data_IF_932422324475
#
_entry.id   IF_932422324475
#
_cell.length_a   1.000
_cell.length_b   1.000
_cell.length_c   1.000
_cell.angle_alpha   90.00
_cell.angle_beta   90.00
_cell.angle_gamma   90.00
#
_symmetry.space_group_name_H-M   'P 1'
#
loop_
_entity.id
_entity.type
_entity.pdbx_description
1 polymer ?
#
# COMPACT_ATOMS: atom_id res chain seq x y z
N UNK A 1 4.79 -18.53 -5.42
CA UNK A 1 5.64 -17.54 -4.74
C UNK A 1 6.88 -17.89 -5.32
N UNK A 2 8.12 -16.37 -5.76
CA UNK A 2 8.93 -16.29 -6.63
C UNK A 2 9.69 -15.34 -6.77
N UNK A 3 10.91 -15.41 -6.09
CA UNK A 3 11.86 -13.67 -5.83
C UNK A 3 13.11 -14.28 -5.01
N UNK A 4 13.96 -12.90 -4.68
CA UNK A 4 14.79 -13.07 -3.84
C UNK A 4 14.71 -12.08 -2.98
N UNK A 5 15.02 -12.52 -1.19
CA UNK A 5 14.86 -11.37 -0.02
C UNK A 5 16.58 -11.49 0.21
N UNK A 6 16.81 -9.91 0.11
CA UNK A 6 18.33 -9.71 0.84
C UNK A 6 18.36 -9.23 2.64
N UNK A 7 19.03 -10.05 3.04
CA UNK A 7 18.70 -10.11 4.60
C UNK A 7 20.45 -9.79 5.20
N UNK A 8 20.37 -9.11 6.10
CA UNK A 8 21.95 -8.61 7.18
C UNK A 8 21.32 -9.01 8.48
N UNK A 9 22.64 -10.46 8.76
CA UNK A 9 22.35 -11.52 9.73
C UNK A 9 23.20 -10.51 10.88
N UNK A 10 22.76 -10.17 11.92
CA UNK A 10 23.59 -9.50 13.57
C UNK A 10 23.27 -9.59 14.37
N UNK A 11 23.97 -10.14 15.42
CA UNK A 11 23.22 -10.50 16.91
C UNK A 11 21.90 -11.52 17.40
N UNK A 12 22.21 -12.54 16.21
CA UNK A 12 21.17 -13.48 16.31
C UNK A 12 19.78 -13.23 15.84
N UNK A 13 19.92 -11.76 14.70
CA UNK A 13 18.99 -11.53 14.31
C UNK A 13 19.02 -11.41 12.65
N UNK A 14 18.20 -12.03 11.70
CA UNK A 14 18.18 -11.35 10.69
C UNK A 14 17.66 -10.75 9.96
N UNK A 15 17.26 -9.19 9.53
CA UNK A 15 16.81 -8.04 9.15
C UNK A 15 16.82 -8.02 7.85
N UNK A 16 15.82 -8.22 6.97
CA UNK A 16 15.21 -8.10 5.74
C UNK A 16 15.98 -6.49 5.42
N UNK A 17 16.88 -6.43 3.99
CA UNK A 17 17.14 -4.82 3.91
C UNK A 17 17.26 -4.93 2.28
N UNK A 18 16.41 -6.07 1.56
CA UNK A 18 15.49 -5.53 0.43
C UNK A 18 14.86 -6.30 -0.14
N UNK A 19 14.22 -6.31 -1.71
CA UNK A 19 13.08 -7.39 -2.11
C UNK A 19 13.21 -7.07 -3.49
N UNK A 20 13.54 -8.48 -4.96
CA UNK A 20 13.18 -8.27 -6.40
C UNK A 20 12.41 -9.45 -6.43
N UNK A 21 11.74 -9.56 -7.27
CA UNK A 21 11.29 -10.76 -8.04
C UNK A 21 10.54 -9.84 -9.66
N UNK A 22 10.65 -10.98 -10.51
CA UNK A 22 10.27 -11.00 -11.73
C UNK A 22 8.76 -11.08 -12.19
N UNK A 23 7.97 -11.44 -10.71
CA UNK A 23 7.04 -11.76 -10.91
C UNK A 23 6.42 -10.47 -9.55
N UNK A 24 6.79 -9.40 -9.48
CA UNK A 24 6.72 -8.72 -8.53
C UNK A 24 5.26 -7.52 -8.79
N UNK A 25 4.42 -7.60 -7.56
CA UNK A 25 2.86 -7.21 -7.87
C UNK A 25 3.60 -5.60 -7.61
N UNK A 26 4.69 -5.21 -6.57
CA UNK A 26 4.87 -3.83 -6.49
C UNK A 26 5.12 -2.80 -8.07
N UNK A 27 4.50 -2.09 -8.35
CA UNK A 27 4.61 -0.97 -8.92
C UNK A 27 5.59 0.23 -8.97
N UNK A 28 6.65 0.42 -8.92
CA UNK A 28 7.35 1.89 -8.69
C UNK A 28 6.61 3.22 -8.79
N UNK A 29 5.93 2.84 -10.73
CA UNK A 29 5.28 4.76 -11.16
C UNK A 29 4.42 4.23 -10.53
N UNK A 30 3.41 3.50 -10.09
CA UNK A 30 2.51 3.42 -9.15
C UNK A 30 2.65 4.55 -7.71
N UNK A 31 3.49 4.06 -6.89
CA UNK A 31 3.72 4.24 -5.58
C UNK A 31 4.58 5.80 -5.38
N UNK A 32 5.32 6.02 -6.61
CA UNK A 32 6.59 7.19 -6.23
C UNK A 32 5.49 8.42 -6.97
N UNK A 33 6.35 9.71 -5.90
CA UNK A 33 6.01 10.99 -6.10
C UNK A 33 6.92 11.29 -7.21
N UNK A 34 7.66 11.01 -8.12
CA UNK A 34 8.92 11.59 -8.84
C UNK A 34 7.90 11.75 -10.25
N UNK A 35 8.49 12.41 -10.93
CA UNK A 35 8.14 12.67 -12.57
C UNK A 35 7.45 11.67 -13.31
N UNK A 36 7.46 10.48 -12.85
CA UNK A 36 7.27 8.80 -13.45
C UNK A 36 6.00 8.68 -12.36
N UNK A 37 5.14 9.03 -11.95
CA UNK A 37 3.96 9.08 -11.26
C UNK A 37 2.87 8.63 -12.23
N UNK A 38 2.38 7.85 -11.98
CA UNK A 38 1.07 7.07 -12.51
C UNK A 38 0.13 6.97 -11.65
N UNK A 39 -0.22 7.29 -10.90
CA UNK A 39 -1.32 7.14 -9.86
C UNK A 39 -2.47 8.09 -10.16
N UNK A 40 -3.69 7.83 -10.51
CA UNK A 40 -4.56 8.99 -10.26
C UNK A 40 -5.03 9.28 -9.58
N UNK A 41 -4.91 10.46 -8.79
CA UNK A 41 -5.28 10.39 -7.36
C UNK A 41 -7.01 11.06 -7.49
N UNK A 42 -7.20 11.48 -8.85
CA UNK A 42 -8.71 12.06 -9.28
C UNK A 42 -9.76 11.31 -8.31
N UNK A 43 -9.59 9.60 -8.58
CA UNK A 43 -10.10 8.87 -8.32
C UNK A 43 -10.26 8.42 -6.78
N UNK A 44 -9.34 8.95 -5.76
CA UNK A 44 -9.25 9.10 -4.36
C UNK A 44 -10.37 9.18 -3.45
N UNK A 45 -10.87 10.24 -3.72
CA UNK A 45 -12.10 10.93 -3.16
C UNK A 45 -13.15 10.21 -3.57
N UNK A 46 -13.76 10.08 -4.22
CA UNK A 46 -14.81 9.27 -4.66
C UNK A 46 -14.86 7.60 -3.70
N UNK A 47 -13.95 6.96 -4.08
CA UNK A 47 -13.16 5.77 -3.05
C UNK A 47 -13.20 5.73 -1.78
N UNK A 48 -13.49 7.14 -1.27
CA UNK A 48 -13.17 7.05 0.56
C UNK A 48 -14.46 7.73 0.52
N UNK A 49 -15.46 8.55 -0.12
CA UNK A 49 -16.97 8.27 0.51
C UNK A 49 -17.42 7.21 0.15
N UNK A 50 -17.13 6.50 -1.18
CA UNK A 50 -17.98 5.23 -0.40
C UNK A 50 -17.79 4.21 0.08
N UNK A 51 -16.15 4.01 0.06
CA UNK A 51 -15.70 3.14 0.98
C UNK A 51 -16.26 3.27 2.85
N UNK A 52 -16.11 4.61 3.40
CA UNK A 52 -16.46 5.09 4.57
C UNK A 52 -18.36 5.00 4.85
N UNK A 53 -19.03 5.41 3.53
CA UNK A 53 -20.40 5.44 3.63
C UNK A 53 -20.72 4.42 5.33
N UNK A 54 -20.86 3.21 5.16
CA UNK A 54 -21.58 1.98 5.81
C UNK A 54 -20.93 2.64 7.21
N UNK A 55 -19.80 3.11 7.57
CA UNK A 55 -19.35 3.62 9.01
C UNK A 55 -19.90 4.40 9.33
N UNK A 56 -20.04 5.75 8.30
CA UNK A 56 -20.76 6.87 8.85
C UNK A 56 -21.88 6.84 8.89
N UNK A 57 -22.61 6.23 8.14
CA UNK A 57 -24.63 5.71 8.65
C UNK A 57 -24.42 5.44 9.96
N UNK A 58 -23.74 3.87 9.87
CA UNK A 58 -23.89 3.21 11.75
C UNK A 58 -23.39 3.90 12.63
N UNK A 59 -22.67 5.24 12.89
CA UNK A 59 -22.07 5.76 13.56
C UNK A 59 -23.36 7.35 13.48
N UNK A 60 -23.54 7.57 13.12
CA UNK A 60 -25.05 8.86 12.77
C UNK A 60 -26.17 7.78 13.29
N UNK A 61 -26.36 6.15 13.09
CA UNK A 61 -27.55 5.74 14.02
C UNK A 61 -26.81 5.88 15.32
N UNK A 62 -25.74 5.33 15.84
CA UNK A 62 -25.30 5.26 17.15
C UNK A 62 -25.66 6.53 18.12
N UNK A 63 -25.09 8.11 17.64
CA UNK A 63 -25.06 9.06 18.04
C UNK A 63 -26.87 9.71 18.23
N UNK A 64 -27.90 9.40 17.41
CA UNK A 64 -29.84 9.13 17.48
C UNK A 64 -29.77 9.14 18.85
#
# INVERSE_FOLDING_TARGET
MTGDIRVTPHGGRAVVTGRRSDVSLYDFNLATYDSGDTFDQSKAQGFIEILGLSSKIAARRDLA
#
